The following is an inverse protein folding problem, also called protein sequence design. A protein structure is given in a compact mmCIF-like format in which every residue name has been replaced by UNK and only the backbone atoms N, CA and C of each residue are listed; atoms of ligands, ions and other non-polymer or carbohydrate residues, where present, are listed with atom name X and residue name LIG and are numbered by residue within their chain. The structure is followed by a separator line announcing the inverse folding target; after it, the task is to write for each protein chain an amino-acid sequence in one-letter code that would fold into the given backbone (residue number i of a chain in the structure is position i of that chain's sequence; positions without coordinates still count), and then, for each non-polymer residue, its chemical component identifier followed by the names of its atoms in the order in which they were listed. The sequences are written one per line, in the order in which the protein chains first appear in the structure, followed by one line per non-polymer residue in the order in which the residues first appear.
data_IF_640627623126
#
_entry.id   IF_640627623126
#
_cell.length_a   1.000
_cell.length_b   1.000
_cell.length_c   1.000
_cell.angle_alpha   90.00
_cell.angle_beta   90.00
_cell.angle_gamma   90.00
#
_symmetry.space_group_name_H-M   'P 1'
#
loop_
_entity.id
_entity.type
_entity.pdbx_description
1 polymer ?
#
# COMPACT_ATOMS: atom_id res chain seq x y z
N UNK A 1 1.68 29.60 -13.38
CA UNK A 1 1.30 27.87 -13.24
C UNK A 1 1.80 27.35 -11.93
N UNK A 2 1.72 28.24 -10.53
CA UNK A 2 2.13 27.49 -9.61
C UNK A 2 2.18 26.67 -9.18
N UNK A 3 3.77 25.10 -8.95
CA UNK A 3 3.20 23.99 -8.62
C UNK A 3 3.25 23.71 -6.71
N UNK A 4 1.96 23.27 -6.95
CA UNK A 4 1.97 23.05 -5.19
C UNK A 4 2.90 22.19 -4.55
N UNK A 5 2.85 22.60 -3.83
CA UNK A 5 3.97 22.16 -2.68
C UNK A 5 3.45 20.82 -2.23
N UNK A 6 4.66 19.34 -2.57
CA UNK A 6 4.70 18.23 -2.66
C UNK A 6 4.96 17.98 -0.94
N UNK A 7 4.21 17.34 -0.46
CA UNK A 7 4.93 17.25 0.97
C UNK A 7 5.86 16.31 0.59
N UNK A 8 6.74 16.61 1.67
CA UNK A 8 8.27 15.58 1.56
C UNK A 8 7.95 14.19 2.33
N UNK A 9 7.91 13.09 1.00
CA UNK A 9 7.44 11.59 1.52
C UNK A 9 8.54 11.01 1.83
N UNK A 10 8.38 10.62 3.42
CA UNK A 10 9.11 9.53 4.01
C UNK A 10 9.40 8.25 3.27
N UNK A 11 10.17 7.78 2.59
CA UNK A 11 10.54 6.57 2.34
C UNK A 11 10.89 5.45 2.81
N UNK A 12 9.62 4.42 3.14
CA UNK A 12 9.65 3.49 3.87
C UNK A 12 11.21 2.24 3.73
N UNK A 13 11.88 2.05 4.71
CA UNK A 13 13.36 1.61 4.70
C UNK A 13 12.64 -0.29 3.87
N UNK A 14 13.36 -0.87 2.92
CA UNK A 14 13.22 -1.73 2.40
C UNK A 14 13.20 -3.12 3.64
N UNK A 15 14.23 -2.98 4.56
CA UNK A 15 13.80 -3.78 5.93
C UNK A 15 13.13 -3.62 6.85
N UNK A 16 11.89 -2.32 6.73
CA UNK A 16 10.60 -2.22 7.27
C UNK A 16 9.53 -2.74 6.40
N UNK A 17 9.85 -3.34 5.47
CA UNK A 17 8.42 -4.04 4.47
C UNK A 17 8.10 -5.39 5.13
N UNK A 18 8.18 -5.63 6.88
CA UNK A 18 7.95 -7.21 7.17
C UNK A 18 5.91 -6.51 6.82
N UNK A 19 5.72 -7.30 6.16
CA UNK A 19 3.94 -7.39 5.79
C UNK A 19 3.43 -6.81 7.04
N UNK A 20 3.12 -5.53 6.26
CA UNK A 20 2.01 -4.29 6.24
C UNK A 20 0.98 -4.57 6.03
N UNK A 21 0.09 -5.23 6.31
CA UNK A 21 -1.65 -5.08 5.82
C UNK A 21 -1.78 -3.65 5.25
N UNK A 22 -1.71 -3.46 4.33
CA UNK A 22 -2.10 -2.23 3.25
C UNK A 22 -3.90 -2.09 2.89
N UNK A 23 -4.41 -1.60 4.13
CA UNK A 23 -5.73 -2.09 4.11
C UNK A 23 -6.39 -0.42 3.03
N UNK A 24 -7.15 -0.54 2.04
CA UNK A 24 -6.41 0.20 0.62
C UNK A 24 -8.20 0.64 1.23
N UNK A 25 -8.46 1.80 0.80
CA UNK A 25 -10.08 1.61 1.56
C UNK A 25 -10.77 2.91 -0.03
N UNK A 26 -11.98 1.95 -0.20
CA UNK A 26 -12.69 3.10 -1.21
C UNK A 26 -14.37 2.96 0.03
N UNK A 27 -15.07 4.09 0.12
CA UNK A 27 -15.96 4.14 1.14
C UNK A 27 -16.81 3.51 1.62
N UNK A 28 -17.10 1.82 1.31
CA UNK A 28 -18.08 1.41 1.26
C UNK A 28 -18.47 0.51 2.28
N UNK A 29 -17.14 -0.13 2.95
CA UNK A 29 -17.18 -1.15 4.08
C UNK A 29 -16.11 -0.98 5.86
N UNK A 30 -16.73 -1.44 6.33
CA UNK A 30 -16.16 -1.17 7.87
C UNK A 30 -14.24 -1.84 8.09
N UNK A 31 -13.88 -1.11 8.07
CA UNK A 31 -12.18 -1.80 8.39
C UNK A 31 -12.46 -2.09 9.41
N UNK A 32 -12.03 -3.44 9.72
CA UNK A 32 -11.20 -4.28 11.38
C UNK A 32 -10.72 -3.56 11.66
N UNK A 33 -10.40 -3.71 13.43
CA UNK A 33 -9.61 -2.87 14.30
C UNK A 33 -8.01 -3.69 13.59
N UNK A 34 -7.21 -2.33 13.43
CA UNK A 34 -6.04 -2.66 13.15
C UNK A 34 -5.31 -3.83 14.48
N UNK A 35 -5.05 -4.50 13.98
CA UNK A 35 -3.87 -5.43 15.00
C UNK A 35 -2.24 -4.56 15.62
N UNK A 36 -1.33 -5.11 16.33
CA UNK A 36 -0.05 -4.92 16.81
C UNK A 36 0.41 -4.03 15.29
N UNK A 37 1.17 -3.77 15.26
CA UNK A 37 1.98 -3.17 14.10
C UNK A 37 1.59 -3.20 13.24
N UNK A 38 -0.21 -2.18 12.67
CA UNK A 38 -0.46 -2.63 11.43
C UNK A 38 -0.86 -1.33 11.18
N UNK A 39 -1.48 -0.58 10.03
CA UNK A 39 -1.21 1.03 9.48
C UNK A 39 -2.38 1.04 8.67
N UNK A 40 -2.95 1.78 9.03
CA UNK A 40 -4.38 2.01 7.80
C UNK A 40 -3.72 2.68 7.10
N UNK A 41 -3.30 3.49 5.77
CA UNK A 41 -3.37 3.66 5.01
C UNK A 41 -4.54 4.13 3.64
N UNK A 42 -4.80 5.45 3.56
CA UNK A 42 -5.32 6.49 2.72
C UNK A 42 -4.54 6.58 1.39
N UNK A 43 -5.00 5.37 0.31
CA UNK A 43 -4.18 5.68 -0.59
C UNK A 43 -4.82 6.71 -1.95
N UNK A 44 -3.85 7.80 -2.65
CA UNK A 44 -4.95 8.65 -3.50
C UNK A 44 -5.17 8.38 -4.76
N UNK A 45 -4.05 8.28 -4.77
CA UNK A 45 -3.52 7.75 -6.90
C UNK A 45 -1.97 6.91 -6.79
N UNK A 46 -2.45 5.94 -7.72
CA UNK A 46 -1.34 5.29 -8.03
C UNK A 46 -0.64 5.33 -9.31
N UNK A 47 0.28 4.64 -9.73
CA UNK A 47 0.94 4.96 -11.26
C UNK A 47 0.57 3.61 -11.88
N UNK A 48 -0.39 3.35 -12.85
CA UNK A 48 -0.42 2.34 -13.67
C UNK A 48 0.08 2.48 -14.80
N UNK A 49 1.20 1.71 -15.13
CA UNK A 49 2.42 1.60 -16.60
C UNK A 49 2.36 0.38 -16.35
N UNK A 50 2.82 0.29 -18.24
CA UNK A 50 3.36 -1.31 -18.33
C UNK A 50 4.30 -2.18 -17.68
N UNK A 51 4.81 -1.53 -16.47
CA UNK A 51 5.50 -2.33 -15.28
C UNK A 51 4.61 -3.12 -14.87
N UNK A 52 3.11 -2.76 -14.80
CA UNK A 52 2.28 -3.50 -13.97
C UNK A 52 1.80 -5.06 -14.22
N UNK A 53 1.88 -4.90 -15.63
CA UNK A 53 1.46 -5.92 -16.85
C UNK A 53 2.04 -7.32 -16.43
N UNK A 54 4.13 -7.08 -16.68
CA UNK A 54 4.45 -8.60 -16.23
C UNK A 54 4.11 -8.81 -14.51
N UNK A 55 3.99 -8.45 -13.33
CA UNK A 55 3.52 -8.39 -12.22
C UNK A 55 2.25 -9.36 -12.08
N UNK A 56 1.25 -8.94 -13.03
CA UNK A 56 0.31 -9.57 -13.17
C UNK A 56 -0.03 -11.06 -13.88
N UNK A 57 1.10 -10.95 -14.96
CA UNK A 57 1.48 -12.20 -15.66
C UNK A 57 1.77 -13.16 -15.34
N UNK A 58 3.54 -12.89 -14.38
CA UNK A 58 3.67 -13.61 -13.94
C UNK A 58 4.68 -13.53 -12.09
N UNK A 59 3.18 -12.91 -11.84
CA UNK A 59 3.06 -12.97 -10.12
C UNK A 59 3.63 -14.06 -9.56
N UNK A 60 3.31 -15.52 -9.76
CA UNK A 60 3.77 -16.64 -9.22
C UNK A 60 5.50 -16.78 -9.11
N UNK A 61 5.52 -16.52 -10.33
CA UNK A 61 7.08 -16.95 -10.99
C UNK A 61 8.12 -15.99 -10.36
N UNK A 62 7.81 -14.66 -10.15
CA UNK A 62 8.64 -13.33 -9.28
C UNK A 62 8.35 -13.03 -7.99
N UNK A 63 7.40 -13.84 -7.56
CA UNK A 63 6.71 -13.92 -5.96
C UNK A 63 6.12 -12.21 -5.65
N UNK A 64 5.51 -11.81 -6.67
CA UNK A 64 4.44 -10.93 -6.50
C UNK A 64 3.70 -10.88 -5.58
N UNK A 65 3.28 -11.84 -5.49
CA UNK A 65 2.01 -12.25 -4.65
C UNK A 65 2.41 -12.20 -3.15
N UNK A 66 3.22 -12.25 -2.65
CA UNK A 66 3.79 -12.53 -1.64
C UNK A 66 4.04 -11.00 -0.87
N UNK A 67 3.86 -9.95 -1.44
CA UNK A 67 3.96 -8.19 -1.40
C UNK A 67 2.65 -8.24 -0.75
N UNK A 68 1.31 -8.71 -1.03
CA UNK A 68 0.08 -8.59 -0.31
C UNK A 68 -1.10 -10.21 -1.02
N UNK A 69 -0.61 -10.46 -0.19
CA UNK A 69 -0.96 -11.89 0.42
C UNK A 69 -2.87 -12.12 0.20
N UNK A 70 -3.47 -13.21 -0.55
CA UNK A 70 -5.08 -13.18 -0.37
C UNK A 70 -5.41 -14.46 -0.08
N UNK A 71 -6.32 -15.27 0.34
CA UNK A 71 -6.89 -16.66 0.13
C UNK A 71 -7.18 -17.15 -1.04
N UNK A 72 -7.41 -15.84 -1.82
CA UNK A 72 -8.22 -16.40 -3.38
C UNK A 72 -6.95 -16.88 -4.32
N UNK A 73 -7.43 -17.27 -5.41
CA UNK A 73 -6.75 -17.70 -7.14
C UNK A 73 -6.10 -16.40 -7.29
N UNK A 74 -6.52 -15.13 -7.19
CA UNK A 74 -6.32 -13.83 -7.70
C UNK A 74 -5.14 -12.76 -7.14
N UNK A 75 -4.25 -13.03 -7.24
CA UNK A 75 -3.09 -12.05 -6.50
C UNK A 75 -3.28 -10.32 -6.89
N UNK A 76 -2.64 -10.07 -6.22
CA UNK A 76 -3.04 -8.09 -5.48
C UNK A 76 -1.81 -7.35 -6.42
N UNK A 77 -1.76 -6.90 -7.53
CA UNK A 77 -0.72 -6.32 -8.39
C UNK A 77 -0.39 -4.69 -7.40
N UNK A 78 1.05 -5.15 -7.44
CA UNK A 78 1.59 -3.61 -6.35
C UNK A 78 1.38 -2.58 -7.53
N UNK A 79 1.65 -1.64 -7.28
CA UNK A 79 1.52 -0.18 -7.88
C UNK A 79 2.30 0.76 -7.16
N UNK A 80 3.14 1.93 -7.50
CA UNK A 80 3.86 3.00 -7.49
C UNK A 80 3.01 3.68 -6.68
N UNK A 81 2.70 4.17 -5.59
CA UNK A 81 1.44 5.02 -5.04
C UNK A 81 2.25 6.13 -3.76
N UNK A 82 1.68 7.18 -3.43
CA UNK A 82 1.05 8.12 -2.41
C UNK A 82 0.03 7.71 -1.57
N UNK A 83 0.60 7.05 -0.02
CA UNK A 83 -0.28 6.69 0.61
C UNK A 83 -0.39 7.62 2.24
N UNK A 84 -1.39 8.05 2.37
CA UNK A 84 -1.47 9.22 3.61
C UNK A 84 -1.90 8.14 4.47
N UNK A 85 -1.10 8.12 5.99
CA UNK A 85 -1.30 7.32 7.41
C UNK A 85 -2.38 7.70 8.16
N UNK A 86 -3.52 7.47 8.34
CA UNK A 86 -4.96 7.34 8.92
C UNK A 86 -5.43 6.76 10.22
N UNK A 87 -4.69 5.62 10.35
CA UNK A 87 -4.35 4.96 11.85
C UNK A 87 -3.02 4.26 11.73
N UNK A 88 -2.72 4.10 13.06
CA UNK A 88 -1.59 3.48 13.45
C UNK A 88 -1.15 2.73 14.50
N UNK A 89 -1.11 1.37 14.72
CA UNK A 89 0.00 0.62 16.08
C UNK A 89 0.93 0.43 15.63
N UNK A 90 1.49 1.17 14.81
CA UNK A 90 3.21 1.44 14.44
C UNK A 90 3.77 2.00 15.60
N UNK A 91 4.92 1.69 16.03
CA UNK A 91 5.91 2.83 17.15
C UNK A 91 6.72 3.79 16.32
N UNK A 92 6.72 3.56 15.01
CA UNK A 92 7.74 4.08 14.14
C UNK A 92 6.91 5.51 12.87
N UNK A 93 5.49 4.48 13.22
CA UNK A 93 4.74 5.15 11.95
C UNK A 93 3.61 6.15 12.45
N UNK A 94 3.53 7.75 12.38
CA UNK A 94 2.73 8.36 12.81
C UNK A 94 1.49 8.75 11.60
N UNK A 95 0.08 8.99 12.66
CA UNK A 95 -1.08 9.42 11.74
C UNK A 95 -0.71 10.35 11.31
N UNK A 96 -1.03 10.78 10.14
CA UNK A 96 -0.99 11.54 9.23
C UNK A 96 0.26 12.00 8.44
N UNK A 97 1.31 10.90 8.76
CA UNK A 97 2.35 11.10 7.65
C UNK A 97 1.88 10.36 6.36
N UNK A 98 2.82 11.24 4.87
CA UNK A 98 2.81 10.53 3.82
C UNK A 98 3.79 9.75 3.32
N UNK A 99 3.52 8.52 2.49
CA UNK A 99 4.44 7.32 2.37
C UNK A 99 4.20 7.19 1.08
N UNK A 100 5.38 7.07 0.44
CA UNK A 100 5.44 6.34 -1.12
C UNK A 100 6.24 5.25 -0.95
N UNK A 101 5.95 4.27 -2.44
CA UNK A 101 6.12 2.94 -1.70
C UNK A 101 5.22 2.03 -2.98
N UNK A 102 5.29 0.80 -2.62
CA UNK A 102 4.46 -0.18 -3.39
C UNK A 102 2.90 -0.01 -2.50
N UNK A 103 2.15 -0.16 -2.87
CA UNK A 103 0.53 -0.26 -2.50
C UNK A 103 -0.16 -1.36 -2.99
N UNK A 104 -1.37 -2.00 -2.86
CA UNK A 104 -2.23 -2.84 -3.64
C UNK A 104 -3.31 -2.36 -4.69
N UNK A 105 -3.20 -2.77 -5.78
CA UNK A 105 -4.52 -2.06 -6.60
C UNK A 105 -6.05 -2.37 -5.69
N UNK A 106 -5.95 -3.15 -4.76
CA UNK A 106 -7.53 -3.48 -4.22
C UNK A 106 -7.04 -3.89 -2.73
N UNK A 107 -8.17 -3.68 -2.22
CA UNK A 107 -8.43 -3.58 -0.44
C UNK A 107 -7.68 -4.68 -0.25
N UNK A 108 -7.54 -4.88 0.98
CA UNK A 108 -6.67 -5.86 1.89
C UNK A 108 -7.13 -5.36 3.34
N UNK A 109 -8.59 -5.95 3.22
CA UNK A 109 -9.23 -6.22 4.83
C UNK A 109 -9.43 -7.66 5.46
#
# INVERSE_FOLDING_TARGET
MTRRPQPKARSIPRSTATIFTIVVSSESAPISALSDGQILFKVDRFALTSNNFPYAAAGDLLNYWGFFPRPDRWGRIPAMAFGDVIDSHHSDVEVGARCFGFFPMSRTS
#
